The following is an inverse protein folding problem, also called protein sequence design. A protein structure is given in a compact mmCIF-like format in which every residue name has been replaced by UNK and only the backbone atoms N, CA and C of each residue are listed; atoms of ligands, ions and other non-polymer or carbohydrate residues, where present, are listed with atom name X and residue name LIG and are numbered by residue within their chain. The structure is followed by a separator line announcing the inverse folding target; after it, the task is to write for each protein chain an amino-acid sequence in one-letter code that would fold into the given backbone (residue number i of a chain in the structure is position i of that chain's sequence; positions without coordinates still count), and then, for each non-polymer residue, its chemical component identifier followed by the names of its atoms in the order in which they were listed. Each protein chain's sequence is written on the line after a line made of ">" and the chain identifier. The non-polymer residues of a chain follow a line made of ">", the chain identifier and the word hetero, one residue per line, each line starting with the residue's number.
data_IF_646151542905
#
_entry.id   IF_646151542905
#
_cell.length_a   1.000
_cell.length_b   1.000
_cell.length_c   1.000
_cell.angle_alpha   90.00
_cell.angle_beta   90.00
_cell.angle_gamma   90.00
#
_symmetry.space_group_name_H-M   'P 1'
#
loop_
_entity.id
_entity.type
_entity.pdbx_description
1 polymer ?
#
# COMPACT_ATOMS: atom_id res chain seq x y z
N UNK A 1 14.29 -4.78 4.97
CA UNK A 1 12.91 -4.50 5.08
C UNK A 1 11.54 -4.55 4.11
N UNK A 2 11.77 -5.08 2.97
CA UNK A 2 10.88 -5.77 2.10
C UNK A 2 10.57 -7.10 2.30
N UNK A 3 10.59 -7.91 3.33
CA UNK A 3 10.47 -9.10 3.50
C UNK A 3 9.70 -9.25 5.03
N UNK A 4 9.85 -7.93 5.80
CA UNK A 4 8.34 -7.85 6.90
C UNK A 4 7.06 -7.70 6.67
N UNK A 5 6.12 -8.68 6.85
CA UNK A 5 4.86 -8.77 6.79
C UNK A 5 3.98 -7.19 6.65
N UNK A 6 4.67 -6.21 7.87
CA UNK A 6 3.82 -4.95 8.04
C UNK A 6 3.77 -3.97 7.21
N UNK A 7 5.38 -4.25 6.51
CA UNK A 7 5.73 -3.29 5.49
C UNK A 7 4.97 -3.43 4.34
N UNK A 8 4.89 -5.06 3.96
CA UNK A 8 4.33 -4.91 2.55
C UNK A 8 2.73 -4.69 2.92
N UNK A 9 2.20 -5.20 4.09
CA UNK A 9 0.55 -4.76 3.99
C UNK A 9 0.35 -3.49 3.83
N UNK A 10 1.20 -2.62 4.63
CA UNK A 10 1.28 -0.95 4.36
C UNK A 10 1.10 -0.33 3.38
N UNK A 11 2.39 -0.76 2.47
CA UNK A 11 2.51 -0.77 0.92
C UNK A 11 0.73 -1.02 0.29
N UNK A 12 0.52 -2.41 0.63
CA UNK A 12 -0.61 -3.10 -0.52
C UNK A 12 -1.81 -2.26 -0.11
N UNK A 13 -2.34 -1.60 1.16
CA UNK A 13 -3.09 -0.70 1.57
C UNK A 13 -2.95 0.26 0.85
N UNK A 14 -1.89 1.26 0.70
CA UNK A 14 -1.71 2.14 -0.03
C UNK A 14 -1.95 2.46 -1.66
N UNK A 15 -1.54 1.34 -2.31
CA UNK A 15 -1.94 0.59 -3.72
C UNK A 15 -3.24 0.20 -3.87
N UNK A 16 -3.99 -0.28 -3.20
CA UNK A 16 -4.97 -1.10 -3.33
C UNK A 16 -6.37 -0.45 -2.90
N UNK A 17 -6.15 0.60 -1.19
CA UNK A 17 -7.12 1.12 -0.45
C UNK A 17 -7.13 2.51 -0.49
N UNK A 18 -6.00 2.69 -1.16
CA UNK A 18 -5.82 4.60 -0.91
C UNK A 18 -5.29 4.95 0.36
N UNK A 19 -5.23 3.97 1.23
CA UNK A 19 -4.85 4.60 2.91
C UNK A 19 -3.47 5.56 2.47
N UNK A 20 -3.99 6.89 3.25
CA UNK A 20 -2.82 8.09 2.91
C UNK A 20 -2.41 8.34 4.99
N UNK A 21 -3.61 8.14 5.76
CA UNK A 21 -3.28 8.96 6.71
C UNK A 21 -2.97 7.78 8.03
N UNK A 22 -2.21 8.04 9.31
CA UNK A 22 -1.64 7.08 10.19
C UNK A 22 -3.63 6.46 10.35
N UNK A 23 -4.09 7.31 11.06
CA UNK A 23 -5.87 6.69 11.50
C UNK A 23 -6.26 5.58 9.99
N UNK A 24 -6.06 5.89 9.05
CA UNK A 24 -6.48 5.23 7.75
C UNK A 24 -5.88 3.74 7.88
N UNK A 25 -4.68 3.80 8.31
CA UNK A 25 -3.22 2.34 8.52
C UNK A 25 -4.14 1.51 9.43
N UNK A 26 -4.03 2.28 10.61
CA UNK A 26 -4.70 1.55 11.92
C UNK A 26 -6.29 0.93 11.72
N UNK A 27 -6.92 1.52 10.72
CA UNK A 27 -8.37 0.92 10.38
C UNK A 27 -8.18 0.05 9.52
N UNK A 28 -7.45 -0.02 8.74
CA UNK A 28 -6.90 -1.42 7.84
C UNK A 28 -6.42 -2.35 8.24
N UNK A 29 -6.19 -2.79 9.59
CA UNK A 29 -5.27 -4.18 10.14
C UNK A 29 -5.81 -4.09 11.59
N UNK A 30 -6.27 -5.56 11.30
CA UNK A 30 -6.66 -5.88 12.95
C UNK A 30 -5.35 -6.22 13.58
N UNK A 31 -5.44 -5.86 15.11
CA UNK A 31 -3.73 -5.92 15.53
C UNK A 31 -2.50 -5.50 15.10
N UNK A 32 -2.51 -4.44 14.46
CA UNK A 32 -1.12 -3.44 14.47
C UNK A 32 -0.97 -2.97 15.32
N UNK A 33 -0.18 -2.81 16.19
CA UNK A 33 0.07 -2.11 17.58
C UNK A 33 0.62 -0.71 16.85
N UNK A 34 1.04 0.14 17.51
CA UNK A 34 0.92 1.70 17.14
C UNK A 34 2.24 2.00 16.95
N UNK A 35 3.01 1.35 17.63
CA UNK A 35 4.50 1.52 17.90
C UNK A 35 5.53 0.92 16.44
N UNK A 36 4.82 -0.32 15.73
CA UNK A 36 5.25 -0.76 15.12
C UNK A 36 4.90 -0.39 13.63
N UNK A 37 3.58 0.55 13.37
CA UNK A 37 2.57 0.83 12.44
C UNK A 37 4.12 2.40 12.31
N UNK A 38 3.93 3.48 13.42
CA UNK A 38 5.00 4.54 12.96
C UNK A 38 6.54 3.98 12.75
N UNK A 39 7.05 2.78 13.53
CA UNK A 39 8.62 2.33 13.07
C UNK A 39 8.47 2.27 11.45
N UNK A 40 7.15 1.32 11.07
CA UNK A 40 7.48 0.78 9.82
C UNK A 40 7.22 1.92 8.66
N UNK A 41 6.66 3.02 8.85
CA UNK A 41 6.14 4.13 8.44
C UNK A 41 7.54 4.55 7.76
N UNK A 42 8.25 5.61 9.19
CA UNK A 42 9.33 5.84 9.07
C UNK A 42 10.34 5.25 8.26
N UNK A 43 10.71 4.03 8.93
CA UNK A 43 11.81 3.05 8.04
C UNK A 43 11.37 3.40 6.42
N UNK A 44 10.16 3.02 5.73
CA UNK A 44 9.46 3.05 4.80
C UNK A 44 9.82 4.45 3.53
N UNK A 45 9.75 5.35 5.04
CA UNK A 45 10.34 6.99 4.59
C UNK A 45 12.07 7.30 3.82
N UNK A 46 12.75 6.38 4.85
CA UNK A 46 13.86 6.25 4.91
C UNK A 46 14.63 5.78 3.61
N UNK A 47 13.76 4.74 3.11
CA UNK A 47 13.61 4.03 2.29
C UNK A 47 13.71 4.95 0.79
N UNK A 48 13.02 5.60 0.71
CA UNK A 48 12.61 6.43 -0.50
C UNK A 48 11.63 5.58 -0.80
N UNK A 49 10.59 4.61 -0.36
CA UNK A 49 9.34 4.02 -0.80
C UNK A 49 8.18 4.85 -0.98
N UNK A 50 8.28 5.58 0.71
CA UNK A 50 6.55 6.42 1.06
C UNK A 50 7.79 8.11 1.37
N UNK A 51 6.87 9.05 1.16
CA UNK A 51 7.04 10.56 1.14
C UNK A 51 5.50 10.94 2.32
N UNK A 52 6.10 12.05 2.88
CA UNK A 52 5.56 13.01 4.33
C UNK A 52 5.35 14.25 3.66
N UNK A 53 4.12 14.93 3.86
CA UNK A 53 3.59 15.75 3.56
C UNK A 53 2.55 16.46 4.85
N UNK A 54 2.46 17.77 5.22
CA UNK A 54 1.47 17.73 6.00
C UNK A 54 -0.11 18.36 5.33
N UNK A 55 -0.89 17.46 6.06
CA UNK A 55 -2.10 17.57 5.67
C UNK A 55 -2.62 19.45 5.40
N UNK A 56 -2.81 19.74 4.46
CA UNK A 56 -3.27 20.93 3.92
C UNK A 56 -4.57 21.68 4.90
N UNK A 57 -5.55 20.73 5.15
CA UNK A 57 -6.62 21.32 6.06
C UNK A 57 -6.16 20.72 7.52
N UNK A 58 -5.38 20.02 8.02
CA UNK A 58 -4.72 20.09 9.54
C UNK A 58 -3.30 19.73 9.58
N UNK A 59 -2.62 21.26 9.41
CA UNK A 59 -1.27 20.81 9.51
C UNK A 59 -0.86 20.09 10.83
N UNK A 60 -1.60 19.55 11.68
CA UNK A 60 -0.85 18.61 12.90
C UNK A 60 -0.91 17.11 12.20
N UNK A 61 -1.95 16.74 10.63
CA UNK A 61 -1.48 15.57 10.34
C UNK A 61 -0.63 15.31 9.35
N UNK A 62 -0.12 14.23 9.10
CA UNK A 62 0.62 13.94 8.25
C UNK A 62 0.10 12.99 7.09
N UNK A 63 0.25 13.29 5.64
CA UNK A 63 -0.33 12.26 4.38
C UNK A 63 1.15 11.71 3.74
N UNK A 64 0.78 10.55 3.63
CA UNK A 64 2.04 9.72 3.15
C UNK A 64 1.36 9.28 1.83
N UNK A 65 2.30 9.16 1.17
CA UNK A 65 2.16 8.97 -0.38
C UNK A 65 3.38 7.94 -0.74
N UNK A 66 2.99 7.05 -1.88
CA UNK A 66 4.31 6.69 -2.80
C UNK A 66 4.81 7.11 -3.35
N UNK A 67 6.36 7.08 -3.45
CA UNK A 67 7.49 7.65 -4.48
C UNK A 67 6.89 6.66 -5.99
N UNK A 68 7.65 6.95 -6.51
CA UNK A 68 7.55 6.34 -8.05
C UNK A 68 8.04 4.74 -7.49
N UNK A 69 9.38 5.11 -6.78
CA UNK A 69 10.31 3.70 -6.28
C UNK A 69 8.96 2.68 -5.56
N UNK A 70 8.27 3.80 -4.52
CA UNK A 70 7.07 2.53 -4.33
C UNK A 70 6.23 2.10 -5.09
N UNK A 71 6.03 2.75 -5.68
CA UNK A 71 4.85 2.09 -6.89
C UNK A 71 5.17 0.88 -7.77
N UNK A 72 6.39 1.53 -8.08
CA UNK A 72 7.26 0.28 -9.10
C UNK A 72 7.16 -1.43 -8.53
N UNK A 73 6.82 -1.35 -6.91
CA UNK A 73 6.77 -2.68 -6.40
C UNK A 73 5.31 -3.39 -6.60
N UNK A 74 4.47 -2.76 -7.44
CA UNK A 74 3.01 -3.24 -7.50
C UNK A 74 3.18 -4.40 -8.39
N UNK A 75 3.66 -4.46 -9.16
CA UNK A 75 3.87 -6.13 -9.88
C UNK A 75 4.46 -7.21 -8.97
N UNK A 76 5.42 -6.68 -8.10
CA UNK A 76 5.84 -8.10 -6.96
C UNK A 76 4.49 -7.62 -6.12
N UNK A 77 3.99 -7.45 -5.49
CA UNK A 77 3.11 -7.47 -4.33
C UNK A 77 1.82 -7.96 -4.97
N UNK A 78 1.40 -7.89 -6.80
CA UNK A 78 0.76 -8.42 -7.09
C UNK A 78 0.82 -10.35 -7.45
N UNK A 79 1.80 -10.35 -7.71
CA UNK A 79 2.54 -11.71 -7.71
C UNK A 79 2.16 -12.33 -6.02
N UNK A 80 2.63 -11.68 -5.10
CA UNK A 80 2.35 -12.57 -4.01
C UNK A 80 1.12 -12.50 -3.68
N UNK A 81 0.02 -11.49 -3.74
CA UNK A 81 -1.26 -12.08 -3.86
C UNK A 81 -1.71 -13.25 -4.48
N UNK A 82 -1.39 -13.53 -5.88
CA UNK A 82 -1.71 -14.15 -6.71
C UNK A 82 -1.15 -15.90 -6.10
N UNK A 83 -0.14 -15.68 -5.86
CA UNK A 83 0.79 -17.05 -4.52
C UNK A 83 0.13 -17.74 -3.77
N UNK A 84 -0.24 -16.41 -2.35
CA UNK A 84 -0.90 -16.74 -1.18
C UNK A 84 -2.33 -17.30 -1.72
N UNK A 85 -3.23 -16.19 -2.64
CA UNK A 85 -4.37 -17.08 -2.57
C UNK A 85 -4.13 -18.49 -3.66
N UNK A 86 -3.00 -19.02 -4.53
CA UNK A 86 -3.31 -20.34 -4.76
C UNK A 86 -3.28 -21.22 -3.59
N UNK A 87 -2.56 -20.53 -2.63
CA UNK A 87 -1.64 -21.96 -1.77
C UNK A 87 -2.33 -21.91 -0.55
N UNK A 88 -2.73 -20.53 -0.14
CA UNK A 88 -3.66 -20.33 1.48
C UNK A 88 -4.97 -19.84 1.39
N UNK A 89 -6.03 -20.33 1.89
CA UNK A 89 -7.20 -19.38 1.79
C UNK A 89 -7.21 -17.51 2.73
N UNK A 90 -7.20 -17.07 1.29
CA UNK A 90 -7.48 -15.74 1.37
C UNK A 90 -8.94 -15.05 1.02
N UNK A 91 -9.66 -13.85 1.91
CA UNK A 91 -10.52 -13.12 2.14
C UNK A 91 -11.21 -12.32 0.56
N UNK A 92 -9.64 -12.40 -0.32
CA UNK A 92 -9.75 -11.35 -1.46
C UNK A 92 -10.02 -11.77 -2.95
N UNK A 93 -11.50 -12.68 -3.20
CA UNK A 93 -11.51 -13.35 -3.80
C UNK A 93 -12.01 -12.15 -5.56
N UNK A 94 -12.61 -11.40 -5.03
CA UNK A 94 -12.77 -10.20 -5.59
C UNK A 94 -11.19 -10.18 -6.66
N UNK A 95 -10.53 -9.43 -5.67
CA UNK A 95 -9.55 -9.00 -6.33
C UNK A 95 -8.72 -10.13 -6.78
N UNK A 96 -8.60 -11.15 -6.66
CA UNK A 96 -7.58 -12.06 -7.29
C UNK A 96 -8.18 -12.51 -8.72
N UNK A 97 -9.65 -12.43 -8.56
CA UNK A 97 -10.18 -12.62 -10.03
C UNK A 97 -9.75 -11.31 -10.86
N UNK A 98 -10.09 -10.39 -10.23
CA UNK A 98 -9.46 -8.95 -10.96
C UNK A 98 -7.88 -9.14 -11.99
N UNK A 99 -6.84 -9.64 -10.85
CA UNK A 99 -5.62 -9.60 -11.32
C UNK A 99 -5.20 -10.73 -11.90
N UNK A 100 -6.11 -11.83 -12.17
CA UNK A 100 -5.97 -12.94 -12.69
C UNK A 100 -6.71 -12.95 -14.56
N UNK A 101 -7.70 -11.86 -14.50
CA UNK A 101 -8.17 -11.66 -15.82
C UNK A 101 -7.34 -10.79 -17.02
N UNK A 102 -6.87 -9.88 -16.27
CA UNK A 102 -5.82 -9.32 -17.21
C UNK A 102 -4.66 -8.17 -15.63
N UNK A 103 -3.41 -8.96 -16.10
CA UNK A 103 -2.71 -8.98 -14.93
C UNK A 103 -2.43 -7.10 -15.48
N UNK A 104 -2.16 -7.04 -16.56
CA UNK A 104 -1.55 -5.85 -17.43
C UNK A 104 -2.29 -5.05 -16.94
N UNK A 105 -3.66 -5.14 -17.56
CA UNK A 105 -4.78 -3.82 -17.12
C UNK A 105 -4.79 -3.86 -15.74
N UNK A 106 -4.91 -4.40 -14.70
CA UNK A 106 -5.08 -4.47 -13.22
C UNK A 106 -3.64 -3.14 -12.52
N UNK A 107 -2.65 -3.41 -13.50
CA UNK A 107 -1.00 -3.22 -13.17
C UNK A 107 -1.40 -1.31 -13.16
N UNK A 108 -1.77 -1.60 -14.60
CA UNK A 108 -2.05 -0.06 -15.24
C UNK A 108 -3.21 0.53 -14.37
N UNK A 109 -4.35 0.41 -13.98
CA UNK A 109 -5.38 1.03 -13.40
C UNK A 109 -4.70 1.19 -11.61
N UNK A 110 -3.74 0.33 -11.21
CA UNK A 110 -2.93 0.60 -9.61
C UNK A 110 -2.26 1.82 -9.87
N UNK A 111 -1.76 2.25 -11.37
CA UNK A 111 -0.48 3.36 -11.74
C UNK A 111 -1.60 4.17 -11.78
N UNK A 112 -2.46 4.34 -12.76
CA UNK A 112 -3.30 5.29 -12.91
C UNK A 112 -3.96 5.98 -11.28
N UNK A 113 -4.67 5.18 -10.40
CA UNK A 113 -4.78 5.72 -9.92
C UNK A 113 -3.91 6.46 -8.29
N UNK A 114 -2.61 6.06 -8.32
CA UNK A 114 -1.64 6.20 -8.08
C UNK A 114 -1.16 7.79 -8.71
N UNK A 115 -1.04 8.24 -9.66
CA UNK A 115 -0.94 9.26 -10.72
C UNK A 115 -1.81 9.95 -10.28
N UNK A 116 -3.54 9.89 -10.24
CA UNK A 116 -4.48 10.93 -9.72
C UNK A 116 -4.68 11.32 -8.43
N UNK A 117 -3.59 10.76 -7.69
CA UNK A 117 -3.33 11.13 -6.13
C UNK A 117 -2.02 12.12 -5.97
N UNK A 118 -1.20 11.99 -7.10
CA UNK A 118 -0.45 12.68 -6.88
C UNK A 118 -0.59 13.86 -7.27
N UNK A 119 -1.82 14.01 -8.31
CA UNK A 119 -2.11 15.50 -8.76
C UNK A 119 -2.94 16.17 -7.96
N UNK A 120 -3.81 15.43 -6.52
CA UNK A 120 -4.46 16.26 -5.75
C UNK A 120 -3.62 17.45 -4.84
#
# INVERSE_FOLDING_TARGET
>A
MLGDRWSLLIIRDMMLRGARTYKEFLEGYEGIATNILADRLRKLVAHGIVTTEADPSDGRRLIYSLTAKGIDLAPVLTEMVLWAAAHEETGNQALVRLMRADKEKFLAGVREGWRDRQSL
#
